data_IF_311455341647
#
_entry.id   IF_311455341647
#
_cell.length_a   1.000
_cell.length_b   1.000
_cell.length_c   1.000
_cell.angle_alpha   90.00
_cell.angle_beta   90.00
_cell.angle_gamma   90.00
#
_symmetry.space_group_name_H-M   'P 1'
#
loop_
_entity.id
_entity.type
_entity.pdbx_description
1 polymer ?
#
# COMPACT_ATOMS: atom_id res chain seq x y z
N UNK A 1 0.43 -14.08 -19.10
CA UNK A 1 0.79 -12.61 -19.54
C UNK A 1 -1.30 -12.30 -19.33
N UNK A 2 -2.15 -13.72 -19.93
CA UNK A 2 -3.58 -14.05 -20.22
C UNK A 2 -4.36 -12.71 -19.03
N UNK A 3 -3.92 -13.05 -17.90
CA UNK A 3 -4.60 -12.20 -17.14
C UNK A 3 -4.43 -10.91 -16.81
N UNK A 4 -3.21 -10.35 -17.36
CA UNK A 4 -2.66 -8.68 -17.54
C UNK A 4 -3.56 -8.27 -18.52
N UNK A 5 -3.67 -8.98 -19.58
CA UNK A 5 -4.51 -8.96 -20.86
C UNK A 5 -6.09 -8.56 -20.81
N UNK A 6 -6.45 -9.48 -19.64
CA UNK A 6 -7.81 -9.07 -19.73
C UNK A 6 -8.36 -8.21 -18.66
N UNK A 7 -7.20 -7.66 -17.69
CA UNK A 7 -7.31 -6.61 -16.95
C UNK A 7 -7.25 -5.39 -17.97
N UNK A 8 -6.43 -4.91 -18.78
CA UNK A 8 -5.91 -4.20 -19.69
C UNK A 8 -7.76 -3.96 -20.57
N UNK A 9 -8.15 -4.85 -21.05
CA UNK A 9 -9.25 -4.95 -21.67
C UNK A 9 -10.48 -5.01 -21.31
N UNK A 10 -10.54 -4.78 -19.42
CA UNK A 10 -11.69 -4.90 -18.79
C UNK A 10 -11.91 -3.81 -18.21
N UNK A 11 -10.24 -3.07 -17.82
CA UNK A 11 -10.15 -2.15 -16.19
C UNK A 11 -10.68 -2.88 -15.01
N UNK A 12 -10.23 -3.91 -14.73
CA UNK A 12 -10.30 -4.94 -13.78
C UNK A 12 -9.84 -5.95 -13.36
N UNK A 13 -9.73 -6.03 -11.88
CA UNK A 13 -8.70 -7.19 -11.31
C UNK A 13 -9.29 -7.44 -10.04
N UNK A 14 -8.88 -8.86 -9.60
CA UNK A 14 -8.98 -9.79 -8.67
C UNK A 14 -7.94 -10.32 -8.19
N UNK A 15 -7.73 -10.11 -6.87
CA UNK A 15 -6.30 -10.94 -6.23
C UNK A 15 -7.06 -11.51 -5.23
N UNK A 16 -6.06 -12.66 -4.06
CA UNK A 16 -6.55 -13.36 -3.30
C UNK A 16 -7.45 -12.84 -2.21
N UNK A 17 -8.05 -13.57 -1.46
CA UNK A 17 -9.19 -12.71 -0.26
C UNK A 17 -8.46 -11.89 0.66
N UNK A 18 -7.30 -12.49 1.14
CA UNK A 18 -6.25 -11.77 1.99
C UNK A 18 -5.98 -10.29 1.64
N UNK A 19 -4.86 -10.25 0.25
CA UNK A 19 -4.73 -9.41 -0.53
C UNK A 19 -6.08 -8.64 -0.80
N UNK A 20 -7.36 -8.79 -0.76
CA UNK A 20 -7.90 -8.09 -0.92
C UNK A 20 -8.86 -7.72 0.03
N UNK A 21 -8.76 -7.41 1.47
CA UNK A 21 -8.62 -7.00 2.65
C UNK A 21 -7.64 -5.78 2.74
N UNK A 22 -6.17 -6.41 2.64
CA UNK A 22 -5.50 -4.61 2.80
C UNK A 22 -5.33 -4.10 1.27
N UNK A 23 -5.94 -4.46 0.52
CA UNK A 23 -6.48 -3.42 -0.60
C UNK A 23 -7.81 -2.39 -0.24
N UNK A 24 -8.38 -2.93 0.24
CA UNK A 24 -10.14 -2.12 0.45
C UNK A 24 -9.65 -1.14 1.74
N UNK A 25 -8.63 -1.99 2.64
CA UNK A 25 -8.08 -0.66 3.77
C UNK A 25 -7.52 0.49 3.14
N UNK A 26 -6.62 -0.18 2.29
CA UNK A 26 -5.34 1.35 1.51
C UNK A 26 -6.96 2.20 1.02
N UNK A 27 -7.41 1.55 -0.08
CA UNK A 27 -8.69 2.18 -0.50
C UNK A 27 -9.24 3.54 0.21
N UNK A 28 -9.59 3.15 1.19
CA UNK A 28 -9.93 4.26 2.40
C UNK A 28 -9.01 5.25 3.13
N UNK A 29 -7.88 4.58 3.33
CA UNK A 29 -6.88 5.21 3.99
C UNK A 29 -5.92 6.18 3.23
N UNK A 30 -5.88 6.42 1.66
CA UNK A 30 -4.92 6.88 1.06
C UNK A 30 -5.74 7.41 -0.49
N UNK A 31 -5.43 8.28 -0.64
CA UNK A 31 -5.62 8.78 -2.20
C UNK A 31 -5.67 7.59 -3.07
N UNK A 32 -4.93 7.69 -3.61
CA UNK A 32 -4.23 6.31 -4.86
C UNK A 32 -3.35 4.92 -4.30
N UNK A 33 -4.35 4.15 -4.35
CA UNK A 33 -3.91 2.34 -4.33
C UNK A 33 -3.12 2.66 -5.97
N UNK A 34 -2.02 2.12 -6.08
CA UNK A 34 -1.49 1.74 -7.29
C UNK A 34 -0.87 0.04 -7.30
N UNK A 35 -1.02 -0.29 -8.28
CA UNK A 35 -0.97 -1.74 -8.37
C UNK A 35 0.05 -2.11 -9.49
N UNK A 36 1.21 -2.72 -9.20
CA UNK A 36 2.41 -2.16 -10.20
C UNK A 36 2.41 -4.02 -10.69
N UNK A 37 2.03 -4.28 -11.89
CA UNK A 37 1.54 -5.47 -12.43
C UNK A 37 3.09 -6.06 -13.01
N UNK A 38 3.59 -7.87 -12.21
CA UNK A 38 4.65 -7.83 -13.22
C UNK A 38 3.98 -9.70 -12.94
N UNK A 39 4.03 -10.18 -14.63
CA UNK A 39 3.52 -11.40 -14.36
C UNK A 39 4.86 -12.73 -14.17
N UNK A 40 4.27 -13.70 -14.05
CA UNK A 40 5.39 -14.34 -13.84
C UNK A 40 6.12 -14.76 -14.82
N UNK A 41 7.21 -15.25 -14.50
CA UNK A 41 8.45 -15.43 -15.75
C UNK A 41 8.37 -14.59 -16.93
N UNK A 42 7.97 -13.03 -16.88
CA UNK A 42 8.24 -12.16 -17.72
C UNK A 42 9.43 -11.48 -17.76
N UNK A 43 9.91 -11.57 -16.95
CA UNK A 43 11.19 -10.60 -16.31
C UNK A 43 11.51 -9.08 -16.13
N UNK A 44 10.12 -9.08 -15.69
CA UNK A 44 10.25 -7.31 -15.74
C UNK A 44 8.44 -7.10 -15.32
N UNK A 45 8.53 -5.58 -15.27
CA UNK A 45 6.93 -5.02 -15.16
C UNK A 45 6.33 -4.88 -16.63
N UNK A 46 4.88 -5.39 -16.46
CA UNK A 46 4.03 -4.60 -17.59
C UNK A 46 3.47 -3.45 -17.42
N UNK A 47 3.70 -2.74 -16.10
CA UNK A 47 2.97 -1.36 -16.28
C UNK A 47 2.36 -1.53 -14.67
N UNK A 48 1.24 -0.26 -14.71
CA UNK A 48 0.75 -0.18 -13.55
C UNK A 48 -0.59 0.37 -13.43
N UNK A 49 -1.37 0.11 -12.87
CA UNK A 49 -2.79 0.97 -12.68
C UNK A 49 -3.39 1.36 -11.47
N UNK A 50 -4.21 2.19 -11.38
CA UNK A 50 -5.30 2.59 -10.03
C UNK A 50 -6.25 1.94 -9.87
N UNK A 51 -5.90 1.35 -8.33
CA UNK A 51 -7.60 0.80 -8.14
C UNK A 51 -8.45 2.33 -8.30
N UNK A 52 -9.58 2.09 -8.72
CA UNK A 52 -10.74 3.19 -8.96
C UNK A 52 -12.46 2.61 -8.24
N UNK A 53 -12.37 1.66 -7.43
CA UNK A 53 -13.25 1.21 -6.48
C UNK A 53 -12.95 0.32 -5.72
N UNK A 54 -13.60 0.15 -4.29
CA UNK A 54 -13.23 -1.07 -3.60
C UNK A 54 -14.03 -2.49 -4.41
N UNK A 55 -13.91 -3.39 -3.55
CA UNK A 55 -14.29 -4.80 -4.29
C UNK A 55 -15.55 -4.55 -4.29
N UNK A 56 -16.06 -5.11 -5.65
CA UNK A 56 -17.61 -5.26 -5.89
C UNK A 56 -18.20 -6.56 -6.35
N UNK A 57 -18.63 -6.96 -5.90
CA UNK A 57 -19.03 -8.71 -5.47
C UNK A 57 -19.71 -8.71 -7.19
N UNK A 58 -20.56 -8.23 -7.79
CA UNK A 58 -21.50 -7.94 -9.29
C UNK A 58 -20.64 -7.38 -10.70
N UNK A 59 -19.21 -7.08 -10.25
CA UNK A 59 -18.43 -6.61 -11.32
C UNK A 59 -17.88 -7.97 -11.95
N UNK A 60 -18.30 -7.77 -13.34
CA UNK A 60 -17.93 -9.11 -14.51
C UNK A 60 -17.79 -10.72 -13.51
N UNK A 61 -19.24 -10.93 -13.09
CA UNK A 61 -19.04 -12.38 -12.49
C UNK A 61 -18.33 -13.21 -13.25
N UNK A 62 -17.31 -14.18 -12.45
CA UNK A 62 -16.80 -15.19 -13.09
C UNK A 62 -15.63 -14.96 -14.56
N UNK A 63 -15.17 -13.54 -14.54
CA UNK A 63 -14.63 -13.00 -15.54
C UNK A 63 -12.54 -13.99 -15.58
N UNK A 64 -12.13 -14.18 -14.12
CA UNK A 64 -11.18 -15.05 -14.19
C UNK A 64 -11.38 -16.23 -14.32
N UNK A 65 -12.72 -17.40 -15.19
CA UNK A 65 -12.59 -18.51 -15.03
C UNK A 65 -12.68 -19.36 -13.75
N UNK A 66 -12.50 -20.29 -13.76
CA UNK A 66 -12.23 -21.15 -12.40
C UNK A 66 -11.51 -20.94 -11.35
N UNK A 67 -10.65 -20.00 -11.50
CA UNK A 67 -9.65 -19.04 -10.35
C UNK A 67 -10.52 -18.43 -9.76
N UNK A 68 -11.57 -17.61 -10.16
CA UNK A 68 -12.22 -16.65 -9.59
C UNK A 68 -12.83 -17.17 -7.89
N UNK A 69 -13.11 -18.38 -8.04
CA UNK A 69 -13.25 -18.79 -6.70
C UNK A 69 -12.57 -18.78 -5.46
N UNK A 70 -10.95 -18.89 -6.04
CA UNK A 70 -9.99 -18.41 -5.14
C UNK A 70 -9.64 -17.04 -4.91
N UNK A 71 -10.02 -16.28 -5.65
CA UNK A 71 -10.37 -14.82 -5.37
C UNK A 71 -10.91 -14.19 -4.64
N UNK A 72 -10.94 -12.33 -4.20
CA UNK A 72 -11.83 -11.99 -3.49
C UNK A 72 -12.87 -11.26 -4.57
N UNK A 73 -13.66 -10.56 -4.36
CA UNK A 73 -14.80 -10.14 -5.04
C UNK A 73 -13.54 -8.99 -6.42
N UNK A 74 -14.27 -8.57 -7.97
CA UNK A 74 -13.42 -7.69 -8.67
C UNK A 74 -13.78 -6.73 -8.03
N UNK A 75 -12.23 -5.61 -8.33
CA UNK A 75 -12.37 -4.19 -8.46
C UNK A 75 -12.07 -3.70 -9.90
N UNK A 76 -12.43 -2.17 -9.79
CA UNK A 76 -12.27 -1.64 -10.99
C UNK A 76 -10.65 -1.24 -11.15
N UNK A 77 -10.00 -1.40 -11.81
CA UNK A 77 -8.28 -0.59 -12.48
C UNK A 77 -8.32 0.03 -13.09
N UNK A 78 -7.77 1.83 -13.26
CA UNK A 78 -7.19 2.62 -14.69
C UNK A 78 -6.10 2.48 -14.65
N UNK A 79 -5.61 2.37 -16.05
CA UNK A 79 -4.33 1.55 -16.25
C UNK A 79 -4.03 2.35 -16.86
N UNK A 80 -2.84 3.20 -16.28
CA UNK A 80 -2.26 4.53 -16.53
C UNK A 80 -0.96 4.64 -17.10
N UNK A 81 -0.29 3.38 -17.19
CA UNK A 81 0.95 2.83 -17.88
C UNK A 81 0.97 1.28 -18.48
N UNK A 82 0.60 1.05 -19.82
CA UNK A 82 1.31 -0.37 -20.14
C UNK A 82 2.73 -0.18 -21.23
N UNK A 83 3.55 -1.23 -20.38
CA UNK A 83 5.22 -0.96 -20.84
C UNK A 83 6.12 -2.51 -20.72
N UNK A 84 6.36 -2.77 -21.20
CA UNK A 84 7.72 -3.50 -20.79
C UNK A 84 8.84 -2.93 -19.76
N UNK A 85 9.27 -3.06 -18.77
CA UNK A 85 10.26 -2.96 -17.88
C UNK A 85 10.99 -3.72 -17.50
N UNK A 86 12.17 -4.46 -17.73
CA UNK A 86 12.67 -5.74 -17.45
C UNK A 86 13.64 -5.19 -16.27
N UNK A 87 13.45 -6.36 -15.14
CA UNK A 87 14.06 -5.97 -14.18
C UNK A 87 15.65 -5.79 -14.33
N UNK A 88 16.50 -5.88 -15.25
CA UNK A 88 18.34 -5.77 -15.40
C UNK A 88 18.01 -4.28 -15.66
N UNK A 89 17.20 -3.93 -16.45
CA UNK A 89 16.77 -1.78 -16.65
C UNK A 89 16.39 -0.75 -15.58
N UNK A 90 16.01 -1.90 -14.68
CA UNK A 90 15.53 -1.22 -13.84
C UNK A 90 16.37 -1.02 -12.40
N UNK A 91 17.32 -1.53 -12.76
CA UNK A 91 18.85 -1.68 -11.88
C UNK A 91 18.85 -2.59 -10.15
N UNK A 92 19.76 -2.66 -9.53
CA UNK A 92 19.83 -3.29 -8.51
C UNK A 92 18.91 -2.52 -7.05
N UNK A 93 17.71 -2.87 -7.36
CA UNK A 93 16.31 -2.20 -6.42
C UNK A 93 16.01 -3.15 -5.87
N UNK A 94 15.92 -2.75 -4.21
CA UNK A 94 15.67 -3.39 -3.24
C UNK A 94 14.55 -3.11 -2.20
N UNK A 95 13.63 -4.00 -1.99
CA UNK A 95 12.33 -3.25 -0.71
C UNK A 95 12.48 -3.71 0.28
N UNK A 96 12.76 -2.59 0.90
CA UNK A 96 13.01 -2.85 2.79
C UNK A 96 11.98 -3.01 3.79
N UNK A 97 10.64 -3.04 2.79
CA UNK A 97 9.63 -3.27 3.69
C UNK A 97 9.37 -5.09 3.38
N UNK A 98 9.87 -5.72 3.07
CA UNK A 98 10.70 -6.66 1.99
C UNK A 98 11.93 -7.51 2.55
N UNK A 99 11.95 -7.36 3.42
CA UNK A 99 13.72 -7.08 4.46
C UNK A 99 14.89 -7.21 3.46
N UNK A 100 14.82 -6.10 2.48
CA UNK A 100 15.75 -5.69 1.62
C UNK A 100 15.93 -6.43 0.52
N UNK A 101 15.27 -7.70 -0.03
CA UNK A 101 15.24 -8.28 -1.02
C UNK A 101 15.04 -7.81 -2.45
N UNK A 102 15.46 -8.06 -2.87
CA UNK A 102 15.41 -7.71 -4.61
C UNK A 102 14.29 -7.42 -5.02
N UNK A 103 13.37 -6.50 -5.75
CA UNK A 103 12.18 -7.00 -6.28
C UNK A 103 11.91 -8.05 -6.64
N UNK A 104 12.35 -8.38 -7.70
CA UNK A 104 12.37 -10.18 -8.44
C UNK A 104 11.72 -11.04 -7.68
N UNK A 105 12.11 -10.82 -5.86
CA UNK A 105 11.48 -11.44 -4.89
C UNK A 105 10.97 -10.91 -4.07
N UNK A 106 9.55 -10.58 -4.74
CA UNK A 106 8.26 -10.29 -4.22
C UNK A 106 7.12 -11.46 -4.37
N UNK A 107 6.16 -11.86 -3.33
CA UNK A 107 5.23 -12.36 -3.47
C UNK A 107 3.70 -11.54 -3.91
N UNK A 108 2.86 -11.89 -4.92
CA UNK A 108 1.66 -11.29 -4.94
C UNK A 108 0.85 -10.25 -3.78
N UNK A 109 1.20 -8.82 -3.85
CA UNK A 109 0.99 -7.87 -2.93
C UNK A 109 1.63 -7.70 -2.27
N UNK A 110 2.73 -7.63 -2.62
CA UNK A 110 4.28 -7.21 -1.48
C UNK A 110 4.19 -5.88 -1.57
N UNK A 111 3.88 -5.12 -0.68
CA UNK A 111 3.78 -3.30 -0.51
C UNK A 111 5.21 -3.12 -0.96
N UNK A 112 5.45 -1.63 -1.20
CA UNK A 112 6.59 -0.96 -1.48
C UNK A 112 6.34 0.62 -0.32
N UNK A 113 7.49 0.82 -0.12
CA UNK A 113 7.34 2.51 0.41
C UNK A 113 6.99 3.40 -0.63
N UNK A 114 6.44 4.25 -0.41
CA UNK A 114 5.82 5.36 -1.21
C UNK A 114 6.50 6.21 -2.43
N UNK A 115 7.78 6.56 -1.66
CA UNK A 115 9.24 6.69 -2.82
C UNK A 115 9.82 5.78 -3.63
N UNK A 116 10.05 4.34 -3.28
CA UNK A 116 10.43 3.33 -4.15
C UNK A 116 9.02 2.89 -5.03
N UNK A 117 8.44 2.80 -4.46
CA UNK A 117 6.85 2.90 -5.33
C UNK A 117 6.96 4.21 -6.79
N UNK A 118 6.68 5.05 -6.21
CA UNK A 118 7.23 6.59 -7.08
C UNK A 118 7.97 6.00 -8.16
N UNK A 119 9.24 5.91 -7.40
CA UNK A 119 10.70 5.86 -8.42
C UNK A 119 10.41 4.58 -9.91
N UNK A 120 9.72 3.51 -9.17
CA UNK A 120 9.46 2.50 -9.82
C UNK A 120 8.27 2.50 -11.27
N UNK A 121 7.33 3.93 -11.07
CA UNK A 121 5.92 4.56 -11.78
C UNK A 121 6.79 4.94 -12.77
N UNK A 122 7.94 6.00 -12.16
CA UNK A 122 8.99 6.67 -12.96
C UNK A 122 9.59 6.52 -14.08
N UNK A 123 10.26 5.44 -13.65
CA UNK A 123 10.90 4.23 -14.56
C UNK A 123 10.20 3.79 -15.58
N UNK A 124 8.79 3.04 -15.22
CA UNK A 124 8.38 2.34 -16.26
C UNK A 124 7.67 3.46 -17.07
N UNK A 125 7.45 4.72 -16.27
CA UNK A 125 6.60 5.41 -17.62
C UNK A 125 7.53 6.70 -18.57
N UNK A 126 8.82 6.25 -18.13
CA UNK A 126 9.85 6.81 -19.34
C UNK A 126 10.24 5.39 -20.31
N UNK A 127 9.59 4.06 -20.29
CA UNK A 127 9.80 3.59 -20.84
C UNK A 127 8.48 3.51 -22.14
N UNK A 128 8.86 3.24 -23.78
CA UNK A 128 7.98 2.99 -24.81
C UNK A 128 6.46 2.36 -24.22
N UNK A 129 5.54 2.89 -24.64
CA UNK A 129 4.12 2.81 -24.71
C UNK A 129 4.08 1.41 -25.11
N UNK A 130 3.63 0.07 -24.74
CA UNK A 130 3.18 -1.50 -25.28
C UNK A 130 2.08 -1.61 -25.37
N UNK A 131 1.28 -2.30 -26.29
CA UNK A 131 -0.15 -2.69 -26.58
C UNK A 131 -0.35 -3.74 -26.07
N UNK A 132 -0.39 -3.69 -24.69
CA UNK A 132 -0.35 -5.66 -24.28
C UNK A 132 -1.42 -6.51 -24.92
N UNK A 133 -2.47 -5.93 -25.93
CA UNK A 133 -3.58 -6.87 -26.28
C UNK A 133 -3.24 -7.42 -27.85
N UNK A 134 -1.91 -6.52 -28.68
CA UNK A 134 -1.56 -7.04 -29.46
C UNK A 134 -1.30 -8.33 -29.84
N UNK A 135 -2.33 -9.05 -30.73
CA UNK A 135 -2.16 -10.41 -30.79
C UNK A 135 -3.05 -11.33 -29.79
N UNK A 136 -3.36 -10.87 -28.96
CA UNK A 136 -4.55 -11.58 -28.39
C UNK A 136 -6.10 -11.51 -27.98
N UNK A 137 -6.22 -12.36 -28.16
CA UNK A 137 -8.37 -12.14 -28.77
C UNK A 137 -8.83 -12.16 -27.24
N UNK A 138 -9.40 -11.62 -26.81
CA UNK A 138 -9.94 -12.08 -25.10
C UNK A 138 -11.42 -12.33 -25.64
N UNK A 139 -11.40 -13.39 -25.93
CA UNK A 139 -12.99 -14.29 -26.62
C UNK A 139 -14.38 -14.09 -25.09
N UNK A 140 -15.25 -13.80 -26.10
CA UNK A 140 -16.40 -13.46 -25.11
C UNK A 140 -16.63 -12.57 -24.72
N UNK A 141 -15.38 -11.48 -24.66
CA UNK A 141 -15.96 -10.08 -24.44
C UNK A 141 -16.17 -8.96 -24.85
N UNK A 142 -16.39 -8.65 -25.86
CA UNK A 142 -16.49 -7.67 -27.08
C UNK A 142 -15.10 -6.82 -27.03
N UNK A 143 -15.57 -5.58 -27.55
CA UNK A 143 -14.18 -4.67 -27.71
C UNK A 143 -13.33 -3.99 -26.56
N UNK A 144 -11.99 -4.24 -26.62
CA UNK A 144 -11.18 -3.86 -25.56
C UNK A 144 -12.17 -2.20 -24.92
N UNK A 145 -11.66 -2.13 -23.80
CA UNK A 145 -12.06 -0.45 -22.93
C UNK A 145 -11.04 0.48 -23.42
N UNK A 146 -11.06 1.94 -24.02
CA UNK A 146 -10.47 2.84 -24.06
C UNK A 146 -10.19 3.34 -22.59
N UNK A 147 -9.84 3.25 -21.67
CA UNK A 147 -9.56 3.52 -20.27
C UNK A 147 -10.18 5.00 -19.45
N UNK A 148 -9.01 5.88 -20.28
CA UNK A 148 -9.74 7.46 -20.32
C UNK A 148 -11.30 7.81 -20.53
N UNK A 149 -11.67 7.28 -21.62
CA UNK A 149 -12.97 7.55 -21.89
C UNK A 149 -13.84 6.83 -21.05
N UNK A 150 -14.09 5.56 -20.47
CA UNK A 150 -14.35 4.56 -20.27
C UNK A 150 -14.58 5.54 -18.39
N UNK A 151 -13.55 5.51 -17.98
CA UNK A 151 -13.61 6.03 -15.95
C UNK A 151 -13.93 7.13 -16.42
N UNK A 152 -13.73 8.33 -17.28
CA UNK A 152 -14.36 9.65 -17.60
C UNK A 152 -16.17 9.70 -17.46
N UNK A 153 -16.58 8.45 -18.39
CA UNK A 153 -18.22 8.35 -18.17
C UNK A 153 -18.45 7.73 -17.22
N UNK A 154 -17.81 6.75 -16.50
CA UNK A 154 -17.97 6.18 -14.85
C UNK A 154 -18.32 7.28 -13.57
N UNK A 155 -17.20 8.07 -13.62
CA UNK A 155 -17.22 9.79 -13.07
C UNK A 155 -18.59 10.35 -12.92
N UNK A 156 -18.63 10.73 -14.93
CA UNK A 156 -19.84 11.81 -14.99
C UNK A 156 -21.11 10.66 -14.73
N UNK A 157 -21.78 9.42 -14.33
CA UNK A 157 -22.47 8.88 -13.99
C UNK A 157 -22.71 8.77 -12.64
N UNK A 158 -21.32 9.39 -12.05
CA UNK A 158 -21.33 8.57 -10.21
C UNK A 158 -21.57 6.83 -9.96
N UNK A 159 -20.50 6.73 -10.41
CA UNK A 159 -20.56 5.40 -10.61
C UNK A 159 -19.12 5.21 -9.82
N UNK A 160 -18.02 6.12 -9.68
CA UNK A 160 -16.94 6.23 -9.01
C UNK A 160 -17.17 7.24 -7.54
N UNK A 161 -16.39 6.80 -6.75
CA UNK A 161 -16.54 7.77 -5.33
C UNK A 161 -15.69 8.38 -5.97
N UNK A 162 -15.76 9.87 -5.89
CA UNK A 162 -15.20 11.16 -5.74
C UNK A 162 -13.83 10.86 -4.96
N UNK A 163 -13.02 11.87 -5.60
CA UNK A 163 -11.97 11.40 -4.57
C UNK A 163 -11.93 12.46 -3.34
N UNK A 164 -12.00 11.52 -1.88
CA UNK A 164 -12.29 11.77 -0.34
C UNK A 164 -12.10 13.36 0.21
N UNK A 165 -12.99 14.27 -0.06
CA UNK A 165 -12.91 15.24 0.38
C UNK A 165 -11.96 15.90 1.37
N UNK A 166 -10.99 16.48 1.35
CA UNK A 166 -9.83 17.08 2.05
C UNK A 166 -10.48 16.86 3.64
N UNK A 167 -11.73 17.83 3.85
CA UNK A 167 -12.74 17.80 5.20
C UNK A 167 -12.11 16.25 5.88
N UNK A 168 -12.68 15.30 4.97
CA UNK A 168 -12.87 13.90 5.96
C UNK A 168 -11.86 13.46 6.32
N UNK A 169 -10.61 14.01 5.62
CA UNK A 169 -9.82 13.16 5.70
C UNK A 169 -9.19 13.96 7.16
N UNK A 170 -9.07 15.19 7.09
CA UNK A 170 -8.43 15.88 7.90
C UNK A 170 -9.26 15.62 9.62
N UNK A 171 -10.36 15.36 9.78
CA UNK A 171 -10.91 14.73 10.67
C UNK A 171 -10.70 13.47 11.33
N UNK A 172 -10.52 12.38 9.97
CA UNK A 172 -9.74 11.12 10.47
C UNK A 172 -8.41 11.32 10.83
N UNK A 173 -7.54 12.03 10.52
CA UNK A 173 -6.13 12.38 10.98
C UNK A 173 -6.15 13.10 12.44
N UNK A 174 -7.14 13.57 12.62
CA UNK A 174 -7.61 14.32 14.34
C UNK A 174 -7.87 13.05 14.97
N UNK A 175 -8.99 12.08 14.42
CA UNK A 175 -9.09 11.17 15.15
C UNK A 175 -8.15 9.91 15.50
N UNK A 176 -7.63 9.60 14.69
CA UNK A 176 -6.62 9.10 15.04
C UNK A 176 -5.06 9.35 15.57
N UNK A 177 -4.86 10.76 15.96
CA UNK A 177 -3.85 11.38 16.44
C UNK A 177 -4.60 11.44 17.64
N UNK A 178 -5.59 11.79 18.30
CA UNK A 178 -6.35 11.39 19.76
C UNK A 178 -6.01 10.26 19.60
N UNK A 179 -6.67 9.31 19.49
CA UNK A 179 -6.66 8.12 19.55
C UNK A 179 -4.90 7.47 20.61
N UNK A 180 -4.33 8.04 19.34
CA UNK A 180 -2.84 7.54 19.58
C UNK A 180 -2.37 8.56 21.28
N UNK A 181 -3.01 9.88 21.12
CA UNK A 181 -2.27 10.30 22.17
C UNK A 181 -3.10 9.57 23.51
N UNK A 182 -4.63 9.19 23.59
CA UNK A 182 -4.76 8.57 25.03
C UNK A 182 -4.18 7.51 25.06
N UNK A 183 -3.92 6.82 24.16
CA UNK A 183 -3.65 5.28 24.03
C UNK A 183 -2.11 5.57 24.79
N UNK A 184 -1.23 6.71 24.32
CA UNK A 184 0.06 6.99 25.14
C UNK A 184 -0.30 7.72 25.85
N UNK A 185 -1.73 8.51 26.98
CA UNK A 185 -1.64 8.71 28.38
C UNK A 185 -2.12 7.27 28.99
N UNK A 186 -2.98 6.58 28.66
CA UNK A 186 -2.97 5.49 29.30
C UNK A 186 -2.05 4.51 29.58
N UNK A 187 -1.32 4.51 28.50
CA UNK A 187 -0.27 3.97 28.58
C UNK A 187 1.28 4.35 29.98
N UNK A 188 1.23 5.66 29.79
CA UNK A 188 1.63 6.68 31.00
C UNK A 188 0.90 6.61 32.02
N UNK A 189 -0.59 6.66 32.71
CA UNK A 189 -1.37 6.42 33.41
C UNK A 189 -1.36 4.49 34.39
N UNK A 190 -1.14 3.81 33.42
CA UNK A 190 -1.14 2.61 33.65
C UNK A 190 0.71 2.31 34.22
N UNK A 191 1.35 2.66 33.69
CA UNK A 191 2.99 2.91 34.12
C UNK A 191 3.19 3.84 35.95
N UNK A 192 1.98 4.69 36.07
CA UNK A 192 2.27 5.33 37.17
C UNK A 192 1.57 4.56 38.06
N UNK A 193 0.52 3.62 37.95
CA UNK A 193 -0.56 3.08 38.84
C UNK A 193 0.34 1.77 39.19
N UNK A 194 1.04 1.39 38.23
CA UNK A 194 1.52 0.28 38.76
C UNK A 194 3.21 0.79 39.40
N UNK A 195 3.53 1.95 39.36
CA UNK A 195 4.25 2.47 40.29
C UNK A 195 3.71 2.93 41.79
N UNK A 196 2.56 2.90 41.91
CA UNK A 196 1.91 3.32 43.14
C UNK A 196 1.39 2.52 43.79
N UNK A 197 1.50 1.33 43.19
CA UNK A 197 0.93 -0.12 43.70
C UNK A 197 2.19 -1.34 44.52
N UNK A 198 3.28 -0.76 43.93
CA UNK A 198 4.59 -1.34 44.54
C UNK A 198 4.28 -1.00 46.49
N UNK A 199 5.00 -2.22 46.80
CA UNK A 199 5.48 -2.38 48.37
C UNK A 199 6.01 -1.46 48.71
N UNK A 200 6.50 -0.30 49.76
CA UNK A 200 6.77 0.82 49.71
C UNK A 200 8.86 0.57 49.74
N UNK A 201 9.13 -0.71 49.93
CA UNK A 201 10.59 -0.84 50.34
C UNK A 201 11.08 -0.88 49.29
N UNK A 202 10.22 -1.59 47.43
CA UNK A 202 10.73 -1.76 46.71
C UNK A 202 10.96 -0.02 45.39
N UNK A 203 9.77 0.28 46.24
CA UNK A 203 9.87 1.81 46.06
C UNK A 203 10.97 2.78 46.51
N UNK A 204 11.43 2.29 48.11
CA UNK A 204 12.53 3.21 48.12
C UNK A 204 13.97 2.49 47.76
N UNK A 205 14.06 1.28 47.33
CA UNK A 205 14.95 0.85 47.15
C UNK A 205 15.53 1.43 45.09
N UNK A 206 14.00 1.64 44.78
CA UNK A 206 14.64 1.87 43.31
C UNK A 206 14.64 3.13 42.73
N UNK A 207 14.15 4.21 43.81
CA UNK A 207 14.81 5.53 43.91
C UNK A 207 16.21 6.00 44.05
N UNK A 208 16.78 4.58 45.09
CA UNK A 208 18.10 4.92 45.82
C UNK A 208 19.07 4.56 43.92
N UNK A 209 18.79 3.61 43.35
CA UNK A 209 19.11 3.44 42.44
C UNK A 209 19.26 4.79 41.05
N UNK A 210 18.41 5.40 40.70
CA UNK A 210 18.14 6.31 39.68
C UNK A 210 18.72 7.61 40.24
N UNK A 211 18.71 7.74 41.64
CA UNK A 211 19.97 9.18 41.73
C UNK A 211 21.37 8.90 41.38
N UNK A 212 22.31 7.91 41.61
CA UNK A 212 23.01 7.97 41.00
C UNK A 212 23.49 8.19 39.60
N UNK A 213 22.63 7.58 38.98
CA UNK A 213 22.23 7.84 36.85
C UNK A 213 22.37 8.92 36.33
N UNK A 214 20.80 10.14 37.40
CA UNK A 214 21.01 11.60 36.68
C UNK A 214 22.29 12.29 36.88
N UNK A 215 23.13 11.72 38.08
CA UNK A 215 24.32 12.83 38.77
C UNK A 215 25.54 12.51 37.11
N UNK A 216 25.69 10.75 36.67
CA UNK A 216 26.69 10.70 36.02
C UNK A 216 26.75 11.05 34.51
N UNK A 217 24.65 11.46 34.21
CA UNK A 217 24.72 12.27 33.04
C UNK A 217 24.81 13.59 33.27
N UNK A 218 24.64 14.44 34.28
CA UNK A 218 25.07 15.33 34.47
C UNK A 218 26.18 15.68 34.13
N UNK A 219 27.12 15.03 34.61
CA UNK A 219 28.36 15.11 34.94
C UNK A 219 29.15 14.61 33.23
N UNK A 220 28.56 14.39 33.34
CA UNK A 220 28.82 13.31 30.81
C UNK A 220 28.67 14.67 30.15
N UNK A 221 27.67 15.46 30.83
CA UNK A 221 27.13 16.85 29.93
C UNK A 221 28.03 17.63 30.30
N UNK A 222 28.51 17.97 31.53
CA UNK A 222 29.21 18.85 31.42
C UNK A 222 31.13 18.99 31.13
N UNK A 223 31.46 18.21 31.14
CA UNK A 223 32.77 17.53 30.50
C UNK A 223 32.32 17.86 28.93
N UNK A 224 31.42 18.00 27.96
CA UNK A 224 31.37 18.40 27.15
C UNK A 224 31.64 19.21 26.86
N UNK A 225 31.00 20.15 27.33
CA UNK A 225 30.76 21.81 27.13
C UNK A 225 32.40 22.93 27.28
N UNK A 226 33.31 22.09 27.66
CA UNK A 226 34.57 22.98 28.13
C UNK A 226 35.22 22.20 26.98
N UNK A 227 35.81 22.49 26.01
CA UNK A 227 36.60 22.39 24.96
C UNK A 227 35.79 23.29 23.81
#
# INVERSE_FOLDING_TARGET
>A
MANVCLSVHRGAWATSRSNTKKLTAAFFAADHVLLLFSANESGGFQGFARMMTPPLPHLYPGLWGSVQLKLGPNFRVLWLKQCRADFEDMGRVTNPWNGDLPLKKSRDGTELPPSLGALLCAKMHAKPSETLLDGTVVEGHGPPIDHQTFFKQLKAKGELEDEMPAQHRQQQEQQQQQQQQQEAQEGRWLQQRDWQDLPNELQQHATMWEQPQQQQQQQHWDRQMHW
#
